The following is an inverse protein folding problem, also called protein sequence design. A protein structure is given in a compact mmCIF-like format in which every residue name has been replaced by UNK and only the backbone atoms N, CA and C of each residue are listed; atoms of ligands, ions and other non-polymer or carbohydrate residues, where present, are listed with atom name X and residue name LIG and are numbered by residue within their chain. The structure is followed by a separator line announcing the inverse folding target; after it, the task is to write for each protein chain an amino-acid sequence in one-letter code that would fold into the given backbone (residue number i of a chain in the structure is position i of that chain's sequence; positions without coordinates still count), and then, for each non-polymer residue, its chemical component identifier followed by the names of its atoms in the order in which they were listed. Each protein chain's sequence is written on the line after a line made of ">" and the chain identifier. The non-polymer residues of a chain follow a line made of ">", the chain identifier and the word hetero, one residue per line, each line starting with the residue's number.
data_IF_089813098931
#
_entry.id   IF_089813098931
#
_cell.length_a   1.000
_cell.length_b   1.000
_cell.length_c   1.000
_cell.angle_alpha   90.00
_cell.angle_beta   90.00
_cell.angle_gamma   90.00
#
_symmetry.space_group_name_H-M   'P 1'
#
loop_
_entity.id
_entity.type
_entity.pdbx_description
1 polymer ?
#
# COMPACT_ATOMS: atom_id res chain seq x y z
N UNK A 1 17.12 6.81 16.32
CA UNK A 1 16.32 6.89 15.36
C UNK A 1 15.05 5.83 14.79
N UNK A 2 13.96 5.60 15.56
CA UNK A 2 13.36 4.52 15.67
C UNK A 2 12.05 4.56 14.17
N UNK A 3 13.02 3.73 13.47
CA UNK A 3 12.08 3.99 12.11
C UNK A 3 10.42 3.17 12.23
N UNK A 4 9.46 3.55 12.39
CA UNK A 4 8.16 3.16 12.82
C UNK A 4 7.30 2.50 11.29
N UNK A 5 7.02 1.62 11.96
CA UNK A 5 6.12 0.91 10.93
C UNK A 5 5.01 1.30 10.49
N UNK A 6 4.66 1.75 9.31
CA UNK A 6 3.31 2.39 8.88
C UNK A 6 2.66 0.55 8.18
N UNK A 7 1.22 1.34 8.35
CA UNK A 7 0.08 0.70 7.39
C UNK A 7 -1.01 0.95 6.95
N UNK A 8 -0.59 0.92 5.59
CA UNK A 8 -2.38 1.73 4.41
C UNK A 8 -3.27 0.74 4.10
N UNK A 9 -4.51 0.78 4.60
CA UNK A 9 -5.72 0.24 3.75
C UNK A 9 -6.12 0.83 2.56
N UNK A 10 -6.31 0.05 1.06
CA UNK A 10 -6.36 0.24 0.11
C UNK A 10 -7.93 -0.23 -0.55
N UNK A 11 -8.95 0.21 -0.35
CA UNK A 11 -10.25 -0.37 -0.97
C UNK A 11 -10.26 -0.32 -2.24
N UNK A 12 -9.98 -1.89 -2.97
CA UNK A 12 -10.21 -1.65 -4.54
C UNK A 12 -11.32 -1.22 -4.87
N UNK A 13 -11.91 -0.29 -5.53
CA UNK A 13 -13.21 -0.62 -6.64
C UNK A 13 -12.79 -1.14 -8.06
N UNK A 14 -13.48 -1.57 -8.31
CA UNK A 14 -13.40 -2.71 -9.97
C UNK A 14 -12.98 -1.61 -11.10
N UNK A 15 -13.08 -0.43 -10.94
CA UNK A 15 -12.50 0.98 -11.93
C UNK A 15 -11.34 1.04 -11.86
N UNK A 16 -10.68 1.10 -10.82
CA UNK A 16 -9.60 1.52 -10.04
C UNK A 16 -8.28 0.22 -9.77
N UNK A 17 -8.84 -0.95 -10.02
CA UNK A 17 -7.74 -2.16 -9.86
C UNK A 17 -6.67 -1.78 -10.98
N UNK A 18 -6.71 -1.20 -12.15
CA UNK A 18 -6.12 -1.92 -13.19
C UNK A 18 -4.87 -0.22 -13.05
N UNK A 19 -5.49 0.52 -12.66
CA UNK A 19 -4.67 2.06 -11.96
C UNK A 19 -4.15 2.26 -10.80
N UNK A 20 -4.65 1.64 -9.61
CA UNK A 20 -3.92 1.47 -8.82
C UNK A 20 -2.47 0.14 -8.60
N UNK A 21 -3.19 -0.95 -8.98
CA UNK A 21 -2.06 -2.11 -9.92
C UNK A 21 -1.23 -1.39 -10.16
N UNK A 22 -0.97 -0.38 -11.39
CA UNK A 22 -0.07 0.22 -11.68
C UNK A 22 1.32 0.97 -10.96
N UNK A 23 0.45 1.36 -10.20
CA UNK A 23 1.06 2.62 -9.23
C UNK A 23 1.74 1.63 -8.52
N UNK A 24 0.83 0.68 -7.52
CA UNK A 24 1.23 -0.22 -5.92
C UNK A 24 2.66 -0.67 -6.98
N UNK A 25 2.64 -1.24 -7.96
CA UNK A 25 3.86 -1.95 -8.56
C UNK A 25 5.06 -0.76 -8.42
N UNK A 26 5.15 0.17 -8.46
CA UNK A 26 6.05 0.94 -9.11
C UNK A 26 6.24 1.45 -7.11
N UNK A 27 6.00 1.23 -6.70
CA UNK A 27 6.05 1.96 -4.89
C UNK A 27 7.50 1.21 -4.11
N UNK A 28 7.69 -0.07 -4.87
CA UNK A 28 8.66 -0.87 -4.03
C UNK A 28 9.67 -0.44 -5.12
N UNK A 29 9.98 -0.38 -6.14
CA UNK A 29 11.05 -0.03 -7.33
C UNK A 29 11.58 1.61 -6.09
N UNK A 30 11.16 2.42 -5.95
CA UNK A 30 11.17 3.61 -5.55
C UNK A 30 11.94 3.70 -4.09
N UNK A 31 10.99 2.79 -3.01
CA UNK A 31 11.86 2.62 -1.79
C UNK A 31 11.34 1.02 -1.34
N UNK A 32 12.28 0.26 -1.60
CA UNK A 32 12.78 -0.91 -1.17
C UNK A 32 12.45 -1.46 0.31
N UNK A 33 11.40 0.00 1.28
CA UNK A 33 10.73 -0.55 2.14
C UNK A 33 9.52 -0.85 2.45
N UNK A 34 9.11 -0.48 0.91
CA UNK A 34 7.32 -0.79 0.87
C UNK A 34 6.95 -1.92 0.49
N UNK A 35 5.62 -2.76 1.05
CA UNK A 35 5.70 -4.17 0.87
C UNK A 35 4.36 -3.70 0.63
N UNK A 36 3.52 -4.85 -0.80
CA UNK A 36 2.47 -4.63 -0.26
C UNK A 36 1.66 -5.81 -0.40
N UNK A 37 0.76 -6.17 -0.16
CA UNK A 37 -0.14 -7.31 0.06
C UNK A 37 -1.44 -7.60 0.07
N UNK A 38 -2.36 -8.59 -0.42
CA UNK A 38 -4.00 -8.66 0.10
C UNK A 38 -3.89 -9.59 1.22
N UNK A 39 -4.72 -9.28 2.22
CA UNK A 39 -5.71 -9.72 2.81
C UNK A 39 -6.55 -10.58 2.11
N UNK A 40 -6.45 -12.01 2.59
CA UNK A 40 -7.69 -12.49 1.87
C UNK A 40 -8.94 -12.90 2.46
N UNK A 41 -8.69 -12.34 4.20
CA UNK A 41 -10.02 -12.56 4.78
C UNK A 41 -10.81 -11.32 4.13
N UNK A 42 -10.33 -10.19 4.24
CA UNK A 42 -11.18 -8.76 3.77
C UNK A 42 -11.49 -8.28 2.39
N UNK A 43 -10.11 -9.17 1.84
CA UNK A 43 -9.98 -8.60 0.30
C UNK A 43 -9.15 -7.58 -0.15
N UNK A 44 -8.77 -6.47 1.19
CA UNK A 44 -8.40 -5.73 0.95
C UNK A 44 -7.18 -5.66 0.44
N UNK A 45 -6.34 -4.40 -0.03
CA UNK A 45 -4.95 -4.37 -0.30
C UNK A 45 -4.27 -3.47 0.92
N UNK A 46 -3.25 -3.90 1.59
CA UNK A 46 -2.55 -3.95 2.48
C UNK A 46 -1.19 -3.15 2.14
N UNK A 47 -0.86 -2.17 2.30
CA UNK A 47 0.79 -1.08 1.85
C UNK A 47 0.98 -0.91 3.21
N UNK A 48 2.86 -1.35 3.79
CA UNK A 48 3.57 -1.71 4.63
C UNK A 48 4.47 -0.78 4.30
N UNK A 49 5.07 -0.34 5.32
CA UNK A 49 6.47 0.76 4.96
C UNK A 49 6.98 0.84 6.13
N UNK A 50 8.40 1.29 5.97
CA UNK A 50 9.45 2.05 7.32
C UNK A 50 8.70 3.87 6.57
N UNK A 51 8.34 4.47 7.89
CA UNK A 51 8.78 6.14 7.49
C UNK A 51 7.28 6.87 8.73
N UNK A 52 7.33 7.98 8.63
CA UNK A 52 6.68 8.83 9.26
C UNK A 52 5.10 9.21 9.08
N UNK A 53 5.31 9.05 7.96
CA UNK A 53 3.89 9.58 7.28
C UNK A 53 2.88 8.41 7.34
N UNK A 54 1.59 8.79 7.85
CA UNK A 54 0.16 7.11 7.58
C UNK A 54 -0.58 7.73 6.16
N UNK A 55 0.12 7.04 4.94
CA UNK A 55 -0.70 7.36 3.87
C UNK A 55 -1.61 6.77 3.52
N UNK A 56 -2.83 7.59 3.95
CA UNK A 56 -4.78 6.97 3.68
C UNK A 56 -4.93 7.13 2.53
N UNK A 57 -4.33 6.22 1.76
CA UNK A 57 -4.99 5.99 0.25
C UNK A 57 -5.94 5.40 0.00
N UNK A 58 -6.83 6.73 0.32
CA UNK A 58 -8.18 7.08 0.10
C UNK A 58 -8.46 6.73 -1.23
N UNK A 59 -8.98 6.26 -2.40
CA UNK A 59 -8.70 6.53 -3.73
C UNK A 59 -10.90 6.37 -3.58
#
# INVERSE_FOLDING_TARGET
>A
MDKKQIEAKIEQNKADQDKLGAALSRLPEEDPTLHVHREADTGETILSGMGDTHVEVAA
#
